data_IF_690432217932
#
_entry.id   IF_690432217932
#
_cell.length_a   1.000
_cell.length_b   1.000
_cell.length_c   1.000
_cell.angle_alpha   90.00
_cell.angle_beta   90.00
_cell.angle_gamma   90.00
#
_symmetry.space_group_name_H-M   'P 1'
#
loop_
_entity.id
_entity.type
_entity.pdbx_description
1 polymer ?
#
# COMPACT_ATOMS: atom_id res chain seq x y z
N UNK A 1 -13.16 17.29 -21.40
CA UNK A 1 -12.09 17.98 -21.36
C UNK A 1 -11.12 16.70 -20.59
N UNK A 2 -9.95 16.32 -21.27
CA UNK A 2 -8.62 15.24 -20.73
C UNK A 2 -7.55 16.02 -20.23
N UNK A 3 -7.20 16.02 -19.06
CA UNK A 3 -6.15 16.88 -18.24
C UNK A 3 -5.07 15.52 -18.25
N UNK A 4 -3.75 15.97 -18.47
CA UNK A 4 -2.33 15.16 -18.25
C UNK A 4 -1.52 16.21 -17.38
N UNK A 5 -1.15 15.92 -16.50
CA UNK A 5 -0.13 16.52 -15.07
C UNK A 5 1.00 16.13 -15.17
N UNK A 6 2.31 16.78 -15.53
CA UNK A 6 3.67 15.85 -15.01
C UNK A 6 4.24 16.73 -13.85
N UNK A 7 4.08 16.19 -12.87
CA UNK A 7 4.97 16.79 -11.44
C UNK A 7 6.32 16.08 -11.23
N UNK A 8 7.01 16.68 -10.37
CA UNK A 8 8.21 15.86 -9.80
C UNK A 8 7.86 16.38 -8.15
N UNK A 9 8.21 15.02 -7.22
CA UNK A 9 7.85 14.93 -6.26
C UNK A 9 9.33 15.58 -5.25
N UNK A 10 10.53 16.05 -5.88
CA UNK A 10 11.50 16.42 -5.35
C UNK A 10 11.41 18.04 -6.04
N UNK A 11 10.85 18.39 -6.46
CA UNK A 11 10.57 19.47 -7.35
C UNK A 11 9.10 20.08 -7.11
N UNK A 12 8.11 21.08 -5.86
CA UNK A 12 7.48 21.38 -6.05
C UNK A 12 7.11 22.18 -7.32
N UNK A 13 7.74 23.05 -7.91
CA UNK A 13 7.35 24.06 -8.56
C UNK A 13 7.35 23.56 -10.48
N UNK A 14 7.76 21.79 -10.26
CA UNK A 14 7.61 21.67 -11.77
C UNK A 14 6.70 21.10 -11.99
N UNK A 15 5.28 21.54 -12.76
CA UNK A 15 4.44 21.50 -13.02
C UNK A 15 4.20 21.74 -14.32
N UNK A 16 4.14 20.66 -15.15
CA UNK A 16 3.80 20.62 -16.42
C UNK A 16 2.21 19.91 -17.12
N UNK A 17 1.15 21.03 -17.69
CA UNK A 17 0.20 20.50 -17.98
C UNK A 17 -0.29 20.26 -19.55
N UNK A 18 -0.88 19.33 -19.84
CA UNK A 18 -1.82 19.11 -21.06
C UNK A 18 -3.07 19.08 -21.06
N UNK A 19 -3.71 20.33 -21.48
CA UNK A 19 -5.00 20.33 -21.71
C UNK A 19 -6.13 20.01 -23.00
N UNK A 20 -6.87 18.90 -23.71
CA UNK A 20 -7.00 18.48 -24.69
C UNK A 20 -8.81 18.69 -24.43
N UNK A 21 -9.08 19.14 -25.67
CA UNK A 21 -10.50 19.38 -25.31
C UNK A 21 -10.89 18.38 -26.72
N UNK A 22 -12.04 18.51 -26.96
CA UNK A 22 -12.51 17.09 -28.41
C UNK A 22 -12.28 18.11 -29.67
N UNK A 23 -12.02 19.10 -30.03
CA UNK A 23 -11.93 19.79 -30.85
C UNK A 23 -10.20 19.71 -31.02
N UNK A 24 -9.44 20.47 -29.81
CA UNK A 24 -7.29 20.63 -29.82
C UNK A 24 -7.93 18.89 -30.15
N UNK A 25 -8.00 17.92 -29.77
CA UNK A 25 -7.74 16.34 -30.46
C UNK A 25 -8.47 16.23 -31.94
N UNK A 26 -8.77 17.12 -32.56
CA UNK A 26 -8.71 16.53 -33.49
C UNK A 26 -7.41 17.00 -34.52
N UNK A 27 -7.12 17.93 -34.50
CA UNK A 27 -5.64 18.30 -34.96
C UNK A 27 -4.75 17.15 -34.44
N UNK A 28 -4.60 16.79 -32.41
CA UNK A 28 -3.64 15.77 -32.09
C UNK A 28 -3.69 14.51 -33.00
N UNK A 29 -5.05 14.31 -33.15
CA UNK A 29 -5.02 12.65 -34.20
C UNK A 29 -4.51 12.79 -35.18
N UNK A 30 -4.49 13.94 -35.98
CA UNK A 30 -4.03 13.57 -37.73
C UNK A 30 -2.55 13.99 -37.41
N UNK A 31 -1.91 14.62 -35.94
CA UNK A 31 -0.07 15.04 -36.12
C UNK A 31 0.00 13.51 -35.81
N UNK A 32 -0.29 12.72 -34.78
CA UNK A 32 0.07 11.66 -34.10
C UNK A 32 -0.43 10.43 -34.55
N UNK A 33 -1.03 10.65 -36.34
CA UNK A 33 -1.89 9.70 -36.47
C UNK A 33 -2.75 8.52 -35.48
N UNK A 34 -3.58 9.36 -34.66
CA UNK A 34 -4.14 8.48 -33.61
C UNK A 34 -5.29 7.65 -34.77
N UNK A 35 -5.52 6.79 -34.23
CA UNK A 35 -6.50 5.66 -34.83
C UNK A 35 -7.98 5.80 -34.15
N UNK A 36 -7.77 5.99 -32.36
CA UNK A 36 -9.05 6.31 -31.91
C UNK A 36 -9.39 7.19 -31.22
N UNK A 37 -11.30 7.30 -31.03
CA UNK A 37 -11.41 8.21 -30.55
C UNK A 37 -10.82 8.69 -29.49
N UNK A 38 -11.73 10.18 -29.16
CA UNK A 38 -11.16 11.24 -27.91
C UNK A 38 -11.37 10.21 -26.90
N UNK A 39 -12.91 9.47 -26.37
CA UNK A 39 -13.32 8.80 -25.09
C UNK A 39 -11.97 7.62 -25.02
N UNK A 40 -11.59 7.19 -26.00
CA UNK A 40 -10.89 5.73 -25.87
C UNK A 40 -9.14 5.80 -25.89
N UNK A 41 -8.85 7.21 -26.00
CA UNK A 41 -7.69 8.05 -25.90
C UNK A 41 -6.98 7.91 -25.15
N UNK A 42 -7.07 8.32 -23.77
CA UNK A 42 -6.60 8.29 -22.21
C UNK A 42 -6.40 6.81 -21.96
N UNK A 43 -6.83 5.59 -22.33
CA UNK A 43 -6.71 4.45 -21.59
C UNK A 43 -5.79 3.90 -22.62
N UNK A 44 -5.52 4.13 -23.84
CA UNK A 44 -4.36 4.10 -24.69
C UNK A 44 -2.74 4.91 -23.90
N UNK A 45 -2.86 5.95 -23.53
CA UNK A 45 -2.03 6.99 -22.60
C UNK A 45 -1.83 6.14 -22.04
N UNK A 46 -2.63 5.74 -20.86
CA UNK A 46 -2.50 4.97 -19.87
C UNK A 46 -1.31 3.71 -20.21
N UNK A 47 -2.38 2.95 -20.93
CA UNK A 47 -1.62 1.27 -21.53
C UNK A 47 0.21 1.67 -22.05
N UNK A 48 0.39 2.79 -23.13
CA UNK A 48 2.07 3.33 -22.85
C UNK A 48 2.40 3.11 -21.35
N UNK A 49 2.28 4.08 -20.45
CA UNK A 49 2.48 4.66 -19.17
C UNK A 49 2.66 2.92 -18.40
N UNK A 50 1.81 1.85 -18.40
CA UNK A 50 2.09 0.91 -18.03
C UNK A 50 3.27 -0.21 -18.39
N UNK A 51 3.29 0.51 -19.92
CA UNK A 51 4.21 -0.21 -20.57
C UNK A 51 5.61 -0.11 -20.07
N UNK A 52 5.98 1.65 -19.98
CA UNK A 52 7.20 2.21 -19.71
C UNK A 52 7.68 1.67 -17.97
N UNK A 53 6.52 1.74 -16.91
CA UNK A 53 6.43 1.24 -16.06
C UNK A 53 7.34 -0.16 -15.52
N UNK A 54 6.47 -1.31 -16.50
CA UNK A 54 6.92 -2.74 -16.61
C UNK A 54 8.37 -2.80 -17.23
N UNK A 55 8.93 -1.94 -17.70
CA UNK A 55 10.32 -1.78 -19.33
C UNK A 55 11.23 -1.23 -18.45
N UNK A 56 10.97 -0.90 -17.26
CA UNK A 56 11.85 0.28 -16.15
C UNK A 56 13.42 0.42 -16.00
N UNK A 57 13.19 -1.48 -15.90
CA UNK A 57 14.28 -2.33 -15.42
C UNK A 57 15.25 -3.46 -16.15
N UNK A 58 14.31 -2.75 -17.51
CA UNK A 58 14.65 -4.41 -18.55
C UNK A 58 16.24 -3.88 -19.42
N UNK A 59 17.02 -4.65 -19.43
CA UNK A 59 17.97 -4.63 -20.08
C UNK A 59 17.99 -5.30 -21.77
N UNK A 60 17.87 -4.73 -22.41
CA UNK A 60 18.13 -5.23 -24.37
C UNK A 60 19.02 -6.02 -24.25
N UNK A 61 18.52 -7.34 -24.11
CA UNK A 61 19.51 -8.54 -24.68
C UNK A 61 18.92 -8.98 -26.13
N UNK A 62 19.78 -9.76 -26.64
CA UNK A 62 19.70 -10.56 -27.83
C UNK A 62 18.22 -11.49 -27.59
N UNK A 63 17.62 -11.92 -26.54
CA UNK A 63 16.77 -12.49 -26.25
C UNK A 63 15.07 -11.72 -25.86
N UNK A 64 15.68 -10.73 -25.44
CA UNK A 64 14.35 -9.77 -24.62
C UNK A 64 14.44 -8.95 -25.78
N UNK A 65 12.92 -8.66 -26.16
CA UNK A 65 12.10 -7.96 -27.35
C UNK A 65 12.57 -6.31 -27.20
N UNK A 66 11.89 -5.25 -27.49
CA UNK A 66 12.02 -4.25 -27.71
C UNK A 66 11.74 -3.49 -25.70
N UNK A 67 11.80 -2.73 -25.71
CA UNK A 67 11.50 -1.89 -24.53
C UNK A 67 10.55 -0.52 -24.35
N UNK A 68 10.02 -0.34 -23.40
CA UNK A 68 9.48 1.42 -24.00
C UNK A 68 9.77 1.61 -22.71
N UNK A 69 10.59 3.34 -23.12
CA UNK A 69 10.96 4.34 -22.46
C UNK A 69 10.31 5.49 -22.39
N UNK A 70 9.62 6.18 -21.23
CA UNK A 70 9.13 7.56 -21.45
C UNK A 70 9.95 8.66 -21.24
N UNK A 71 10.59 9.60 -22.30
CA UNK A 71 11.57 10.86 -22.36
C UNK A 71 10.53 12.16 -22.51
N UNK A 72 11.27 12.72 -21.70
CA UNK A 72 10.55 14.48 -21.66
C UNK A 72 11.92 14.96 -22.45
N UNK A 73 11.34 15.54 -23.59
CA UNK A 73 12.67 16.34 -24.47
C UNK A 73 11.91 17.86 -24.40
N UNK A 74 12.75 18.62 -23.69
CA UNK A 74 12.44 20.16 -23.78
C UNK A 74 13.01 20.60 -24.99
N UNK A 75 12.91 22.14 -26.09
CA UNK A 75 13.27 22.27 -26.79
C UNK A 75 14.10 23.33 -26.49
N UNK A 76 15.26 24.06 -27.12
CA UNK A 76 16.00 25.11 -26.73
C UNK A 76 15.34 26.25 -25.82
N UNK A 77 15.67 26.60 -24.60
CA UNK A 77 14.83 27.15 -23.96
C UNK A 77 14.08 28.83 -24.07
N UNK A 78 15.21 29.15 -25.12
CA UNK A 78 14.61 30.54 -25.89
C UNK A 78 13.82 30.84 -26.83
N UNK A 79 12.70 29.42 -27.36
CA UNK A 79 12.13 29.30 -28.21
C UNK A 79 10.81 29.24 -27.77
N UNK A 80 11.18 27.88 -27.30
CA UNK A 80 9.79 27.01 -26.54
C UNK A 80 8.85 27.65 -25.53
N UNK A 81 8.83 28.73 -25.09
CA UNK A 81 8.26 29.50 -24.20
C UNK A 81 7.54 28.41 -23.41
N UNK A 82 8.58 27.76 -22.60
CA UNK A 82 8.01 26.35 -21.53
C UNK A 82 7.70 25.48 -21.85
N UNK A 83 7.15 25.30 -23.36
CA UNK A 83 7.23 23.92 -23.77
C UNK A 83 7.83 22.45 -23.99
N UNK A 84 7.27 21.67 -23.92
CA UNK A 84 8.00 20.22 -23.20
C UNK A 84 7.43 19.26 -24.26
N UNK A 85 7.66 18.20 -24.45
CA UNK A 85 7.26 17.37 -25.55
C UNK A 85 7.68 15.97 -24.43
N UNK A 86 6.86 15.45 -24.12
CA UNK A 86 6.33 13.55 -23.41
C UNK A 86 6.32 12.64 -24.50
N UNK A 87 7.20 12.06 -24.48
CA UNK A 87 7.21 10.78 -25.81
C UNK A 87 7.46 9.46 -25.11
N UNK A 88 6.64 8.31 -25.62
CA UNK A 88 6.79 7.00 -25.81
C UNK A 88 7.24 7.01 -26.39
N UNK A 89 8.35 5.84 -26.21
CA UNK A 89 9.67 5.47 -27.27
C UNK A 89 9.83 4.40 -26.92
N UNK A 90 9.25 3.24 -27.81
CA UNK A 90 9.93 1.71 -28.16
C UNK A 90 11.17 1.22 -28.59
N UNK A 91 12.43 1.04 -27.57
CA UNK A 91 13.78 1.08 -28.31
C UNK A 91 14.26 -0.79 -28.48
N UNK A 92 13.99 -0.76 -29.87
CA UNK A 92 14.51 -2.11 -29.85
C UNK A 92 16.07 -2.61 -30.47
N UNK A 93 16.47 -3.75 -30.88
CA UNK A 93 17.98 -3.70 -30.99
C UNK A 93 18.29 -3.07 -32.49
N UNK A 94 17.14 -2.51 -33.49
CA UNK A 94 17.49 -2.01 -34.18
C UNK A 94 17.38 -0.44 -34.24
N UNK A 95 16.23 -0.35 -33.96
CA UNK A 95 15.92 1.35 -34.37
C UNK A 95 14.78 2.22 -33.00
N UNK A 96 14.38 2.87 -32.81
CA UNK A 96 13.97 3.42 -31.90
C UNK A 96 12.79 4.11 -32.63
N UNK A 97 11.36 3.56 -32.00
CA UNK A 97 9.77 3.88 -32.44
C UNK A 97 9.19 4.95 -31.78
N UNK A 98 8.75 6.01 -32.37
CA UNK A 98 8.09 7.16 -31.14
C UNK A 98 6.55 7.09 -31.52
N UNK A 99 6.02 6.17 -30.29
CA UNK A 99 4.32 6.07 -30.01
C UNK A 99 3.43 6.85 -30.07
N UNK A 100 4.26 7.50 -29.28
CA UNK A 100 3.19 9.04 -29.12
C UNK A 100 4.05 10.24 -28.58
N UNK A 101 4.21 11.28 -28.72
CA UNK A 101 4.68 12.41 -28.05
C UNK A 101 3.46 13.64 -28.15
N UNK A 102 3.38 13.77 -26.89
CA UNK A 102 2.67 14.94 -26.34
C UNK A 102 3.34 16.48 -26.09
N UNK A 103 2.72 17.47 -26.76
CA UNK A 103 2.94 18.67 -26.10
C UNK A 103 2.84 19.27 -24.61
N UNK A 104 3.47 19.58 -23.30
CA UNK A 104 2.89 19.99 -22.64
C UNK A 104 3.80 21.52 -22.60
N UNK A 105 2.94 22.30 -21.51
CA UNK A 105 3.26 23.53 -21.23
C UNK A 105 3.50 23.77 -19.66
N UNK A 106 4.68 24.31 -19.27
CA UNK A 106 4.88 24.73 -17.99
C UNK A 106 3.64 26.03 -17.66
N UNK A 107 2.84 24.89 -16.30
CA UNK A 107 2.66 26.42 -15.77
C UNK A 107 3.11 27.70 -15.08
N UNK A 108 1.84 28.45 -15.23
CA UNK A 108 2.44 29.34 -14.55
C UNK A 108 2.11 29.92 -13.15
N UNK A 109 2.70 30.78 -12.45
CA UNK A 109 2.12 30.97 -10.79
C UNK A 109 1.05 30.79 -10.59
N UNK A 110 0.27 31.39 -10.87
CA UNK A 110 -1.19 31.08 -10.97
C UNK A 110 -1.54 29.97 -10.30
N UNK A 111 -1.08 29.31 -11.63
CA UNK A 111 -1.41 27.75 -11.73
C UNK A 111 -0.69 26.52 -10.97
N UNK A 112 0.72 27.09 -10.42
CA UNK A 112 1.14 26.46 -9.53
C UNK A 112 0.90 26.01 -8.20
N UNK A 113 0.53 28.14 -8.04
CA UNK A 113 0.13 28.02 -6.73
C UNK A 113 -1.27 27.62 -6.40
N UNK A 114 -2.40 27.41 -7.63
CA UNK A 114 -3.51 26.68 -6.85
C UNK A 114 -3.35 25.55 -6.89
N UNK A 115 -2.89 24.60 -7.97
CA UNK A 115 -2.51 22.64 -7.56
C UNK A 115 -1.95 22.96 -6.37
N UNK A 116 -0.54 23.49 -5.71
CA UNK A 116 -0.18 22.91 -4.57
C UNK A 116 -0.95 23.84 -3.25
N UNK A 117 -1.66 24.41 -3.59
CA UNK A 117 -3.15 24.55 -2.61
C UNK A 117 -3.98 23.45 -2.49
N UNK A 118 -4.38 23.19 -3.43
CA UNK A 118 -4.96 21.59 -3.34
C UNK A 118 -4.14 20.69 -2.88
N UNK A 119 -2.88 20.23 -3.70
CA UNK A 119 -2.35 18.87 -2.81
C UNK A 119 -2.32 19.52 -1.46
N UNK A 120 -1.95 20.73 -0.88
CA UNK A 120 -1.74 20.97 0.57
C UNK A 120 -3.29 20.62 0.82
N UNK A 121 -4.48 20.58 0.65
CA UNK A 121 -5.83 20.72 1.00
C UNK A 121 -5.94 19.13 1.29
N UNK A 122 -5.33 18.36 0.30
CA UNK A 122 -5.25 17.02 0.21
C UNK A 122 -4.66 16.11 1.22
N UNK A 123 -3.58 16.53 1.38
CA UNK A 123 -2.69 15.92 2.03
C UNK A 123 -2.79 16.10 3.74
N UNK A 124 -3.74 17.45 3.55
CA UNK A 124 -4.29 17.42 5.02
C UNK A 124 -5.43 16.83 5.39
N UNK A 125 -6.04 16.27 4.50
CA UNK A 125 -7.63 15.64 4.65
C UNK A 125 -6.75 14.04 5.04
N UNK A 126 -5.91 13.62 3.98
CA UNK A 126 -5.54 12.66 4.20
C UNK A 126 -4.64 12.20 5.66
N UNK A 127 -3.91 13.28 6.31
CA UNK A 127 -3.16 12.97 7.53
C UNK A 127 -4.51 13.40 8.13
N UNK A 128 -5.23 13.67 8.56
CA UNK A 128 -6.00 13.78 9.60
C UNK A 128 -7.20 12.32 9.66
N UNK A 129 -7.29 11.72 8.46
CA UNK A 129 -7.87 10.59 8.22
C UNK A 129 -7.03 9.74 9.16
N UNK A 130 -6.32 9.57 8.94
CA UNK A 130 -4.90 8.73 9.07
C UNK A 130 -4.42 8.79 10.70
N UNK A 131 -4.79 9.91 11.15
CA UNK A 131 -4.39 10.40 12.94
C UNK A 131 -5.68 9.59 13.26
N UNK A 132 -6.88 10.36 12.81
CA UNK A 132 -8.12 9.54 13.39
C UNK A 132 -8.02 7.98 13.39
N UNK A 133 -7.49 7.47 12.66
CA UNK A 133 -7.62 6.01 12.54
C UNK A 133 -6.21 5.41 13.32
N UNK A 134 -5.41 6.10 13.53
CA UNK A 134 -4.19 5.82 14.47
C UNK A 134 -4.72 5.91 15.77
N UNK A 135 -5.40 6.72 16.17
CA UNK A 135 -5.55 6.91 17.60
C UNK A 135 -6.76 5.93 18.02
N UNK A 136 -7.74 5.76 16.60
CA UNK A 136 -8.64 4.47 16.79
C UNK A 136 -7.91 3.50 17.60
N UNK A 137 -7.07 2.76 16.66
CA UNK A 137 -6.19 1.17 16.34
C UNK A 137 -5.48 1.32 17.72
N UNK A 138 -4.57 2.31 18.63
CA UNK A 138 -4.16 2.65 19.66
C UNK A 138 -4.56 2.44 20.66
N UNK A 139 -6.33 3.16 20.87
CA UNK A 139 -7.13 2.59 21.80
C UNK A 139 -7.44 1.67 22.05
N UNK A 140 -8.21 1.06 20.78
CA UNK A 140 -8.72 -0.93 20.63
C UNK A 140 -7.38 -1.88 21.24
N UNK A 141 -5.96 -1.14 21.06
CA UNK A 141 -4.71 -1.61 20.95
C UNK A 141 -4.24 -1.59 23.01
N UNK A 142 -4.63 -0.95 23.49
CA UNK A 142 -4.71 -0.31 24.92
C UNK A 142 -5.64 -1.27 25.40
N UNK A 143 -7.07 -1.10 25.17
CA UNK A 143 -8.06 -1.86 25.61
C UNK A 143 -7.81 -3.54 25.73
N UNK A 144 -7.43 -3.75 24.04
CA UNK A 144 -7.21 -5.53 24.19
C UNK A 144 -6.22 -5.97 25.29
N UNK A 145 -4.85 -5.23 25.51
CA UNK A 145 -4.09 -5.28 26.42
C UNK A 145 -4.42 -5.32 27.70
N UNK A 146 -5.16 -4.65 28.34
CA UNK A 146 -5.90 -4.32 29.49
C UNK A 146 -6.50 -5.67 29.90
N UNK A 147 -7.58 -5.59 28.66
CA UNK A 147 -8.62 -6.93 28.82
C UNK A 147 -8.02 -8.67 28.26
N UNK A 148 -6.64 -8.52 28.15
CA UNK A 148 -5.83 -9.58 28.15
C UNK A 148 -4.95 -10.17 29.35
N UNK A 149 -4.30 -8.93 29.93
CA UNK A 149 -3.91 -8.86 31.08
C UNK A 149 -5.36 -9.67 32.74
N UNK A 150 -6.43 -8.65 32.44
CA UNK A 150 -7.00 -9.23 33.32
C UNK A 150 -7.58 -10.76 33.07
N UNK A 151 -7.55 -11.62 32.14
CA UNK A 151 -8.09 -12.75 31.79
C UNK A 151 -6.36 -13.59 32.19
N UNK A 152 -5.16 -13.10 32.11
CA UNK A 152 -4.18 -13.98 32.35
C UNK A 152 -4.63 -14.34 33.90
N UNK A 153 -4.59 -12.88 34.62
CA UNK A 153 -4.50 -13.06 35.69
C UNK A 153 -5.83 -13.74 36.78
N UNK A 154 -6.97 -14.00 35.34
CA UNK A 154 -8.27 -14.88 36.31
C UNK A 154 -7.82 -16.31 35.91
N UNK A 155 -7.44 -16.16 34.78
CA UNK A 155 -6.45 -18.10 34.72
C UNK A 155 -5.82 -18.37 35.56
N UNK A 156 -4.40 -17.61 36.13
CA UNK A 156 -3.60 -18.40 37.12
C UNK A 156 -4.88 -17.86 38.71
N UNK A 157 -5.42 -17.64 38.85
CA UNK A 157 -6.13 -17.72 40.19
C UNK A 157 -7.12 -18.86 40.10
N UNK A 158 -7.94 -19.37 38.71
CA UNK A 158 -8.13 -20.50 38.62
C UNK A 158 -7.65 -21.88 38.75
N UNK A 159 -6.29 -21.72 38.09
CA UNK A 159 -5.08 -22.72 37.79
C UNK A 159 -4.72 -22.86 39.21
N UNK A 160 -4.25 -21.75 39.91
CA UNK A 160 -4.09 -22.14 41.78
C UNK A 160 -5.43 -22.45 42.13
N UNK A 161 -6.64 -22.41 42.41
CA UNK A 161 -7.27 -22.68 42.83
C UNK A 161 -7.46 -24.25 42.47
N UNK A 162 -7.70 -24.61 41.43
CA UNK A 162 -7.64 -26.17 40.68
C UNK A 162 -6.82 -26.57 41.36
N UNK A 163 -5.35 -26.58 41.36
CA UNK A 163 -4.12 -27.29 42.09
C UNK A 163 -4.26 -27.64 43.74
N UNK A 164 -5.04 -26.37 44.01
CA UNK A 164 -4.89 -26.71 45.40
C UNK A 164 -6.52 -27.55 45.60
N UNK A 165 -7.22 -27.79 45.11
CA UNK A 165 -8.27 -28.42 45.07
C UNK A 165 -8.00 -30.13 44.97
N UNK A 166 -7.15 -30.03 44.27
CA UNK A 166 -6.87 -31.38 43.81
C UNK A 166 -5.90 -31.84 44.51
N UNK A 167 -4.88 -31.32 45.10
CA UNK A 167 -4.32 -31.64 46.30
C UNK A 167 -4.75 -31.80 47.68
N UNK A 168 -5.92 -30.97 47.56
CA UNK A 168 -6.96 -31.55 48.86
C UNK A 168 -7.45 -33.05 48.34
N UNK A 169 -7.88 -33.07 47.61
CA UNK A 169 -8.63 -34.35 47.48
C UNK A 169 -7.57 -35.58 47.06
N UNK A 170 -6.59 -35.45 46.86
CA UNK A 170 -5.52 -36.24 47.11
C UNK A 170 -5.16 -36.35 47.94
N UNK A 171 -5.22 -35.72 48.79
CA UNK A 171 -4.81 -35.79 50.53
C UNK A 171 -5.56 -36.89 51.40
N UNK A 172 -6.61 -35.98 50.86
CA UNK A 172 -8.40 -36.82 51.66
C UNK A 172 -8.06 -38.47 50.96
N UNK A 173 -8.03 -38.93 49.97
CA UNK A 173 -8.32 -40.43 49.33
C UNK A 173 -6.96 -40.88 49.91
N UNK A 174 -5.25 -40.66 49.96
CA UNK A 174 -4.17 -41.49 50.81
C UNK A 174 -4.66 -41.18 52.45
N UNK A 175 -5.22 -40.54 52.78
CA UNK A 175 -5.58 -40.42 54.35
C UNK A 175 -6.89 -41.48 54.52
N UNK A 176 -8.02 -41.76 53.34
CA UNK A 176 -8.77 -42.61 53.95
C UNK A 176 -8.55 -43.77 53.50
N UNK A 177 -7.53 -44.32 52.88
CA UNK A 177 -6.69 -45.28 52.53
C UNK A 177 -5.86 -45.53 53.40
N UNK A 178 -5.41 -44.72 53.93
CA UNK A 178 -4.17 -45.31 55.02
C UNK A 178 -5.24 -46.02 56.06
N UNK A 179 -6.19 -44.96 56.58
CA UNK A 179 -7.11 -45.64 57.83
C UNK A 179 -7.85 -46.81 57.49
N UNK A 180 -8.11 -47.45 56.24
CA UNK A 180 -8.69 -48.83 55.90
C UNK A 180 -7.91 -49.65 56.06
N UNK A 181 -6.20 -49.49 55.44
CA UNK A 181 -4.95 -49.94 55.83
C UNK A 181 -4.52 -50.46 57.10
N UNK A 182 -5.08 -49.55 57.93
CA UNK A 182 -4.77 -49.73 59.18
C UNK A 182 -5.81 -50.58 60.21
N UNK A 183 -7.44 -50.48 59.94
CA UNK A 183 -8.03 -51.05 59.84
C UNK A 183 -8.40 -52.72 59.73
N UNK A 184 -7.79 -52.81 58.43
CA UNK A 184 -7.55 -54.20 58.08
C UNK A 184 -6.35 -55.27 58.73
N UNK A 185 -5.21 -54.08 59.15
CA UNK A 185 -4.32 -54.71 59.70
C UNK A 185 -4.40 -54.86 61.29
N UNK A 186 -5.33 -54.50 62.09
CA UNK A 186 -5.98 -54.76 63.09
C UNK A 186 -7.05 -55.66 63.19
N UNK A 187 -7.80 -55.95 62.07
CA UNK A 187 -8.29 -57.07 61.87
C UNK A 187 -7.89 -58.62 61.89
N UNK A 188 -6.35 -58.24 60.60
CA UNK A 188 -6.30 -59.34 60.79
C UNK A 188 -4.83 -59.86 62.29
N UNK A 189 -4.67 -59.13 62.94
CA UNK A 189 -3.65 -59.30 64.18
C UNK A 189 -4.67 -59.91 65.15
N UNK A 190 -6.08 -59.50 65.31
CA UNK A 190 -6.99 -60.16 65.85
C UNK A 190 -7.82 -61.16 65.31
N UNK A 191 -7.18 -61.57 64.27
CA UNK A 191 -7.66 -63.57 63.70
C UNK A 191 -6.63 -64.40 64.02
N UNK A 192 -5.25 -63.94 64.36
CA UNK A 192 -3.97 -64.72 64.06
C UNK A 192 -3.86 -65.08 65.82
N UNK A 193 -4.35 -64.53 66.72
CA UNK A 193 -4.39 -64.70 68.26
C UNK A 193 -5.54 -65.85 68.54
#
# INVERSE_FOLDING_TARGET
ELVIKLTDDDDPFFLYELHINAEDFKNLKQEEKIVVDFNTFPEHVIGYLKLCIRDQHIDITPGNGSRYQLQLVSGEPQLTNGQVYLRVVEISSFKHLTHLSLMFTSANDYEVRSYLARCLQLKKTDYNQLYNEYEKLKRELESTQSNLKEKNTNFEKLKMEWDSNNSSIIGKHMQELAEEKEKALQVCISVTI
#
